data_IF_958792680548
#
_entry.id   IF_958792680548
#
_cell.length_a   1.000
_cell.length_b   1.000
_cell.length_c   1.000
_cell.angle_alpha   90.00
_cell.angle_beta   90.00
_cell.angle_gamma   90.00
#
_symmetry.space_group_name_H-M   'P 1'
#
loop_
_entity.id
_entity.type
_entity.pdbx_description
1 polymer ?
#
# COMPACT_ATOMS: atom_id res chain seq x y z
N UNK A 1 4.00 6.62 -7.48
CA UNK A 1 3.75 6.96 -5.92
C UNK A 1 3.93 5.68 -5.62
N UNK A 2 5.03 5.76 -4.20
CA UNK A 2 4.91 4.76 -3.03
C UNK A 2 4.41 5.27 -1.78
N UNK A 3 3.22 4.67 -1.39
CA UNK A 3 2.78 4.52 0.15
C UNK A 3 2.81 3.93 0.91
N UNK A 4 3.41 4.01 2.29
CA UNK A 4 3.37 3.19 3.59
C UNK A 4 2.41 3.68 4.28
N UNK A 5 1.62 2.82 4.60
CA UNK A 5 0.44 2.63 5.91
C UNK A 5 0.71 1.85 6.61
N UNK A 6 0.35 1.76 7.80
CA UNK A 6 -0.12 0.59 8.85
C UNK A 6 -0.22 -0.70 8.22
N UNK A 7 -1.06 -0.48 7.22
CA UNK A 7 -1.85 -1.73 6.82
C UNK A 7 -1.20 -2.07 5.86
N UNK A 8 -0.21 -1.19 5.08
CA UNK A 8 1.37 -2.05 4.34
C UNK A 8 1.71 -1.17 3.37
N UNK A 9 2.35 -1.96 1.44
CA UNK A 9 2.98 -1.11 1.31
C UNK A 9 2.52 -1.11 -0.22
N UNK A 10 2.15 -0.14 -1.01
CA UNK A 10 1.52 0.27 -2.05
C UNK A 10 1.97 0.48 -2.93
N UNK A 11 2.38 0.53 -4.55
CA UNK A 11 2.69 1.25 -5.26
C UNK A 11 1.71 1.48 -6.16
N UNK A 12 1.73 2.80 -7.00
CA UNK A 12 0.40 3.13 -7.29
C UNK A 12 0.80 3.97 -8.65
N UNK A 13 0.43 3.45 -9.91
CA UNK A 13 0.69 4.36 -10.98
C UNK A 13 -0.69 4.26 -11.83
N UNK A 14 -0.11 4.92 -13.14
CA UNK A 14 -1.21 5.38 -14.68
C UNK A 14 -0.47 4.12 -15.52
N UNK A 15 -1.73 3.41 -15.94
CA UNK A 15 -0.64 2.92 -17.34
C UNK A 15 -1.48 3.30 -18.37
N UNK A 16 -0.79 2.95 -19.76
CA UNK A 16 -1.37 3.98 -20.72
C UNK A 16 -2.32 3.31 -21.48
N UNK A 17 -3.07 2.06 -20.91
CA UNK A 17 -3.70 1.21 -21.56
C UNK A 17 -4.98 1.51 -20.36
N UNK A 18 -4.58 1.77 -19.43
CA UNK A 18 -5.93 2.36 -18.12
C UNK A 18 -6.14 4.00 -18.21
N UNK A 19 -5.82 5.05 -18.44
CA UNK A 19 -5.69 5.86 -18.41
C UNK A 19 -6.43 6.98 -17.34
N UNK A 20 -7.26 6.23 -17.46
CA UNK A 20 -8.37 6.57 -16.16
C UNK A 20 -8.70 6.23 -14.81
N UNK A 21 -7.94 5.39 -14.66
CA UNK A 21 -7.91 4.46 -13.58
C UNK A 21 -5.87 4.27 -13.15
N UNK A 22 -5.92 4.21 -11.27
CA UNK A 22 -4.95 3.67 -11.14
C UNK A 22 -4.76 2.68 -10.44
N UNK A 23 -3.71 2.41 -11.09
CA UNK A 23 -2.91 0.73 -10.71
C UNK A 23 -2.25 0.77 -9.09
N UNK A 24 -3.04 -0.05 -8.46
CA UNK A 24 -2.01 0.07 -7.12
C UNK A 24 -1.71 -1.34 -7.40
N UNK A 25 -0.77 -1.91 -6.70
CA UNK A 25 0.36 -3.02 -6.47
C UNK A 25 0.72 -3.00 -5.34
N UNK A 26 0.71 -4.14 -4.91
CA UNK A 26 1.90 -4.73 -3.78
C UNK A 26 2.42 -6.30 -4.07
N UNK A 27 3.84 -6.16 -3.37
CA UNK A 27 4.08 -7.56 -3.27
C UNK A 27 3.60 -8.66 -2.47
N UNK A 28 2.84 -8.71 -1.66
CA UNK A 28 1.45 -9.28 -0.57
C UNK A 28 0.47 -8.66 -0.78
N UNK A 29 -0.87 -9.74 -0.68
CA UNK A 29 -2.13 -9.69 -0.92
C UNK A 29 -2.61 -8.97 -0.17
N UNK A 30 -2.18 -8.90 1.44
CA UNK A 30 -2.51 -8.39 2.48
C UNK A 30 -2.79 -6.59 2.55
N UNK A 31 -1.46 -6.01 2.28
CA UNK A 31 -1.51 -4.43 1.86
C UNK A 31 -2.20 -3.94 1.21
N UNK A 32 -2.86 -4.87 0.19
CA UNK A 32 -4.08 -4.36 -0.61
C UNK A 32 -5.74 -4.46 -0.40
N UNK A 33 -5.76 -4.88 0.63
CA UNK A 33 -7.15 -5.48 1.12
C UNK A 33 -8.21 -4.55 1.71
N UNK A 34 -7.85 -3.54 2.59
CA UNK A 34 -8.74 -2.31 2.34
C UNK A 34 -8.94 -1.64 1.43
N UNK A 35 -8.10 -1.50 0.21
CA UNK A 35 -8.40 -0.79 -1.36
C UNK A 35 -9.20 -1.28 -1.72
N UNK A 36 -9.36 -2.41 -1.64
CA UNK A 36 -9.85 -3.86 -2.51
C UNK A 36 -11.29 -3.73 -1.84
N UNK A 37 -11.23 -3.49 -0.68
CA UNK A 37 -13.10 -4.01 -0.24
C UNK A 37 -13.32 -2.44 -0.32
N UNK A 38 -12.93 -1.23 0.21
CA UNK A 38 -13.19 0.19 -0.21
C UNK A 38 -13.39 0.31 -1.48
N UNK A 39 -13.11 -0.46 -2.73
CA UNK A 39 -13.43 -0.22 -4.16
C UNK A 39 -14.19 -1.04 -4.55
N UNK A 40 -14.91 -2.48 -3.73
CA UNK A 40 -15.79 -3.42 -4.04
C UNK A 40 -14.87 -4.38 -5.64
N UNK A 41 -13.45 -4.00 -5.15
CA UNK A 41 -12.98 -4.92 -6.58
C UNK A 41 -12.22 -6.04 -6.09
N UNK A 42 -11.80 -6.83 -6.89
CA UNK A 42 -11.50 -8.21 -6.61
C UNK A 42 -9.62 -7.83 -6.81
N UNK A 43 -8.65 -8.33 -6.20
CA UNK A 43 -7.01 -8.53 -5.76
C UNK A 43 -6.70 -9.66 -6.64
N UNK A 44 -6.48 -8.66 -7.85
CA UNK A 44 -5.93 -9.64 -8.79
C UNK A 44 -4.34 -10.15 -8.77
N UNK A 45 -4.16 -11.64 -9.15
CA UNK A 45 -2.88 -12.10 -8.83
C UNK A 45 -2.15 -12.19 -10.40
N UNK A 46 -0.92 -11.74 -10.12
CA UNK A 46 -0.03 -12.01 -11.66
C UNK A 46 1.82 -12.45 -11.20
N UNK A 47 1.51 -13.19 -10.49
CA UNK A 47 3.03 -14.20 -9.83
C UNK A 47 4.33 -13.77 -10.01
N UNK A 48 4.37 -13.90 -11.52
CA UNK A 48 5.61 -13.25 -12.22
C UNK A 48 6.05 -11.54 -12.57
N UNK A 49 5.25 -10.44 -11.75
CA UNK A 49 5.50 -9.53 -11.69
C UNK A 49 5.92 -9.30 -10.38
N UNK A 50 7.11 -7.93 -10.22
CA UNK A 50 7.76 -7.62 -9.14
C UNK A 50 6.62 -7.32 -8.20
N UNK A 51 5.59 -6.53 -8.27
CA UNK A 51 4.63 -6.40 -7.91
C UNK A 51 3.11 -7.74 -8.08
N UNK A 52 3.19 -8.75 -7.51
CA UNK A 52 2.31 -10.15 -7.66
C UNK A 52 0.77 -9.97 -6.97
N UNK A 53 0.41 -8.61 -7.02
CA UNK A 53 -1.09 -8.34 -7.02
C UNK A 53 -1.28 -6.97 -7.05
N UNK A 54 -2.54 -6.96 -7.49
CA UNK A 54 -2.74 -5.42 -7.88
C UNK A 54 -4.72 -4.90 -7.86
N UNK A 55 -5.07 -4.09 -7.78
CA UNK A 55 -6.29 -3.43 -7.80
C UNK A 55 -6.19 -2.37 -8.90
N UNK A 56 -7.52 -2.24 -9.57
CA UNK A 56 -7.59 -0.73 -10.60
C UNK A 56 -8.80 -0.80 -10.04
N UNK A 57 -8.75 1.24 -9.50
CA UNK A 57 -9.70 1.87 -9.01
C UNK A 57 -9.85 3.10 -9.63
N UNK A 58 -10.53 4.12 -9.43
CA UNK A 58 -11.03 5.36 -9.66
C UNK A 58 -9.81 6.23 -9.06
N UNK A 59 -9.86 7.50 -9.47
CA UNK A 59 -9.00 8.45 -9.01
C UNK A 59 -9.68 8.74 -7.42
N UNK A 60 -11.33 8.80 -7.76
CA UNK A 60 -11.62 9.32 -6.06
C UNK A 60 -12.03 8.11 -5.03
N UNK A 61 -11.72 6.95 -5.31
CA UNK A 61 -11.42 5.75 -4.52
C UNK A 61 -10.43 5.78 -4.03
N UNK A 62 -9.13 5.98 -4.88
CA UNK A 62 -7.68 6.12 -3.99
C UNK A 62 -7.55 6.99 -3.36
N UNK A 63 -8.67 8.03 -3.49
CA UNK A 63 -8.21 9.78 -2.69
C UNK A 63 -8.79 9.43 -1.11
N UNK A 64 -10.00 8.42 -1.59
CA UNK A 64 -10.82 8.37 -0.51
C UNK A 64 -9.98 7.42 0.61
N UNK A 65 -9.11 6.12 -0.13
CA UNK A 65 -8.41 5.16 0.45
C UNK A 65 -7.36 6.32 1.71
N UNK A 66 -6.67 7.32 0.80
CA UNK A 66 -5.75 8.11 1.28
C UNK A 66 -6.13 8.84 2.29
N UNK A 67 -7.49 9.40 2.65
CA UNK A 67 -7.85 10.08 3.46
C UNK A 67 -8.28 9.33 4.40
N UNK A 68 -8.92 7.59 4.60
CA UNK A 68 -9.34 6.88 5.86
C UNK A 68 -7.60 6.38 5.99
N UNK A 69 -6.93 6.52 5.55
CA UNK A 69 -5.33 6.35 6.02
C UNK A 69 -5.10 7.34 7.23
N UNK A 70 -5.14 8.91 7.25
CA UNK A 70 -5.53 9.87 7.43
C UNK A 70 -6.14 9.81 8.93
N UNK A 71 -7.54 9.53 8.93
CA UNK A 71 -8.32 9.05 9.53
C UNK A 71 -7.61 7.84 10.68
N UNK A 72 -7.32 6.96 10.04
CA UNK A 72 -7.19 6.41 11.46
C UNK A 72 -5.40 6.51 11.72
N UNK A 73 -4.87 7.41 11.70
CA UNK A 73 -3.56 7.78 12.37
C UNK A 73 -4.00 7.86 14.20
N UNK A 74 -4.44 7.34 14.63
CA UNK A 74 -4.51 6.78 16.01
C UNK A 74 -3.30 6.70 16.93
N UNK A 75 -2.50 6.83 16.48
CA UNK A 75 -0.40 6.24 17.01
C UNK A 75 0.49 7.66 16.84
N UNK A 76 1.27 7.57 17.78
CA UNK A 76 2.67 8.41 17.76
C UNK A 76 3.74 8.19 16.80
N UNK A 77 4.14 7.08 16.95
CA UNK A 77 5.21 6.08 16.22
C UNK A 77 4.74 5.02 15.56
N UNK A 78 4.83 5.50 13.79
CA UNK A 78 4.79 4.58 12.85
C UNK A 78 5.43 3.23 13.07
N UNK A 79 6.16 3.07 13.41
CA UNK A 79 7.24 1.42 13.68
C UNK A 79 6.78 0.78 14.59
N UNK A 80 5.89 1.52 16.00
CA UNK A 80 5.91 0.71 17.12
C UNK A 80 4.69 -0.13 16.48
N UNK A 81 3.85 1.16 15.98
CA UNK A 81 2.10 0.52 15.12
C UNK A 81 2.44 -0.44 14.14
N UNK A 82 3.22 -0.47 13.50
CA UNK A 82 3.52 -1.45 12.34
C UNK A 82 4.00 -3.02 12.94
N UNK A 83 4.86 -2.60 14.07
CA UNK A 83 5.44 -4.03 14.88
C UNK A 83 3.97 -4.39 15.89
N UNK A 84 3.25 -3.75 16.18
CA UNK A 84 2.21 -4.32 17.09
C UNK A 84 1.18 -5.30 15.63
N UNK A 85 1.25 -4.23 14.64
CA UNK A 85 -0.31 -4.30 13.49
C UNK A 85 0.70 -5.78 12.55
N UNK A 86 1.48 -5.74 12.31
CA UNK A 86 1.88 -6.70 10.96
C UNK A 86 2.99 -7.31 11.51
N UNK A 87 3.51 -7.68 12.62
CA UNK A 87 4.60 -8.04 13.35
C UNK A 87 6.34 -7.55 12.66
N UNK A 88 6.81 -8.02 13.62
CA UNK A 88 8.10 -7.56 13.79
C UNK A 88 9.31 -7.35 12.33
N UNK A 89 8.71 -8.94 11.62
CA UNK A 89 8.98 -9.31 9.95
C UNK A 89 9.30 -7.93 9.03
N UNK A 90 7.95 -7.63 8.78
CA UNK A 90 7.29 -6.36 7.98
C UNK A 90 8.22 -5.30 8.89
N UNK A 91 8.14 -4.81 10.13
CA UNK A 91 9.01 -4.10 10.68
C UNK A 91 10.44 -3.62 10.69
N UNK A 92 10.13 -4.69 10.59
CA UNK A 92 12.27 -4.43 10.21
C UNK A 92 12.69 -4.64 8.83
N UNK A 93 11.68 -5.00 7.63
CA UNK A 93 11.81 -4.80 6.51
C UNK A 93 11.74 -3.08 6.19
N UNK A 94 10.49 -2.56 6.85
CA UNK A 94 10.41 -0.93 6.75
C UNK A 94 11.81 -0.52 7.37
N UNK A 95 12.28 -0.73 8.81
CA UNK A 95 13.27 0.08 8.91
C UNK A 95 14.58 -0.35 8.38
N UNK A 96 14.88 -1.17 7.17
CA UNK A 96 15.60 -1.00 6.09
C UNK A 96 15.31 0.10 5.26
N UNK A 97 14.44 -0.01 4.89
CA UNK A 97 13.78 0.97 3.75
C UNK A 97 14.13 2.75 4.64
N UNK A 98 13.23 3.02 5.78
CA UNK A 98 14.06 4.11 6.29
C UNK A 98 15.37 4.42 6.56
N UNK A 99 16.53 3.42 6.86
CA UNK A 99 17.87 3.85 6.71
C UNK A 99 18.36 4.10 5.57
N UNK A 100 18.27 3.00 4.53
CA UNK A 100 18.23 3.31 3.16
C UNK A 100 17.81 4.90 2.39
N UNK A 101 16.47 5.14 3.22
CA UNK A 101 16.34 6.45 2.66
C UNK A 101 17.03 7.81 3.33
N UNK A 102 17.94 7.67 4.47
CA UNK A 102 18.89 8.57 4.53
C UNK A 102 20.18 8.72 3.73
N UNK A 103 20.04 8.05 2.87
CA UNK A 103 21.58 8.73 1.73
C UNK A 103 21.13 9.65 1.01
N UNK A 104 22.49 10.63 1.34
CA UNK A 104 22.97 11.88 1.19
C UNK A 104 24.41 11.54 0.47
#
# INVERSE_FOLDING_TARGET
MWVFTETGFVSAVRKVDSPTKITARSRDRQSLEVLAELSETEILETPFADYGYRVLVSDDIYKVWLTTTVDMLDYDNFKNRVADSRGHVFHHALGKVWTDMLAV
#
